data_IF_889939030664
#
_entry.id   IF_889939030664
#
_cell.length_a   1.000
_cell.length_b   1.000
_cell.length_c   1.000
_cell.angle_alpha   90.00
_cell.angle_beta   90.00
_cell.angle_gamma   90.00
#
_symmetry.space_group_name_H-M   'P 1'
#
loop_
_entity.id
_entity.type
_entity.pdbx_description
1 polymer ?
#
# COMPACT_ATOMS: atom_id res chain seq x y z
N UNK A 1 7.73 -43.36 -37.08
CA UNK A 1 7.20 -42.46 -36.72
C UNK A 1 7.65 -42.24 -35.23
N UNK A 2 8.22 -41.24 -35.14
CA UNK A 2 8.83 -40.70 -33.54
C UNK A 2 7.24 -39.22 -32.86
N UNK A 3 6.98 -40.22 -32.10
CA UNK A 3 5.88 -38.84 -31.55
C UNK A 3 6.71 -37.82 -30.25
N UNK A 4 6.56 -36.66 -31.08
CA UNK A 4 7.11 -36.02 -30.34
C UNK A 4 6.58 -35.48 -29.02
N UNK A 5 6.26 -35.92 -27.59
CA UNK A 5 6.08 -35.74 -26.27
C UNK A 5 6.51 -34.20 -26.33
N UNK A 6 5.95 -33.11 -26.61
CA UNK A 6 5.84 -31.76 -25.64
C UNK A 6 5.02 -31.36 -25.14
N UNK A 7 4.85 -31.42 -23.67
CA UNK A 7 4.28 -30.95 -22.32
C UNK A 7 4.92 -29.87 -22.60
N UNK A 8 4.64 -28.78 -22.18
CA UNK A 8 4.51 -27.71 -20.79
C UNK A 8 3.22 -26.53 -20.99
N UNK A 9 2.62 -27.07 -20.20
CA UNK A 9 1.07 -25.95 -19.61
C UNK A 9 1.89 -24.37 -19.28
N UNK A 10 1.40 -23.26 -20.71
CA UNK A 10 2.04 -22.65 -19.89
C UNK A 10 0.81 -21.76 -19.43
N UNK A 11 0.11 -22.28 -18.54
CA UNK A 11 -0.77 -21.67 -17.29
C UNK A 11 0.03 -20.16 -16.44
N UNK A 12 0.33 -19.01 -17.58
CA UNK A 12 0.11 -17.57 -17.13
C UNK A 12 -1.07 -17.89 -16.38
N UNK A 13 -0.98 -17.97 -14.77
CA UNK A 13 -1.64 -17.97 -13.42
C UNK A 13 -1.67 -16.41 -13.79
N UNK A 14 -2.68 -15.70 -14.14
CA UNK A 14 -2.90 -14.17 -13.80
C UNK A 14 -2.55 -13.68 -12.35
N UNK A 15 -1.89 -13.19 -12.28
CA UNK A 15 -1.98 -12.10 -11.29
C UNK A 15 -3.30 -11.34 -10.91
N UNK A 16 -4.84 -12.07 -11.03
CA UNK A 16 -5.54 -11.81 -10.63
C UNK A 16 -5.26 -10.81 -9.20
N UNK A 17 -4.58 -9.42 -9.59
CA UNK A 17 -4.59 -8.79 -7.87
C UNK A 17 -6.00 -8.84 -7.31
N UNK A 18 -5.89 -9.54 -6.03
CA UNK A 18 -6.73 -9.12 -5.19
C UNK A 18 -7.00 -7.73 -4.96
N UNK A 19 -8.48 -7.36 -4.85
CA UNK A 19 -9.38 -6.54 -4.42
C UNK A 19 -8.84 -5.65 -3.31
N UNK A 20 -8.13 -4.55 -3.00
CA UNK A 20 -7.18 -3.75 -1.50
C UNK A 20 -8.65 -4.41 -0.69
N UNK A 21 -7.59 -4.91 -0.12
CA UNK A 21 -8.34 -5.03 1.48
C UNK A 21 -9.18 -4.17 2.36
N UNK A 22 -10.28 -4.26 2.46
CA UNK A 22 -11.08 -3.17 3.39
C UNK A 22 -9.62 -2.50 4.49
N UNK A 23 -9.38 -0.93 4.26
CA UNK A 23 -8.54 -0.52 5.24
C UNK A 23 -8.74 -0.95 6.73
N UNK A 24 -8.09 -1.44 7.61
CA UNK A 24 -8.56 -1.54 9.32
C UNK A 24 -8.53 -0.19 9.82
N UNK A 25 -9.41 -0.05 10.74
CA UNK A 25 -9.29 1.06 11.69
C UNK A 25 -8.51 1.29 12.39
N UNK A 26 -8.13 2.02 13.21
CA UNK A 26 -7.07 2.68 13.84
C UNK A 26 -7.90 1.87 14.96
N UNK A 27 -7.41 0.33 15.96
CA UNK A 27 -8.02 0.14 17.13
C UNK A 27 -7.68 -0.05 18.84
N UNK A 28 -5.98 0.83 19.06
CA UNK A 28 -5.57 1.25 20.27
C UNK A 28 -5.40 2.07 20.48
N UNK A 29 -3.95 2.30 19.72
CA UNK A 29 -3.05 3.63 20.11
C UNK A 29 -3.39 4.33 18.67
N UNK A 30 -4.33 5.26 18.77
CA UNK A 30 -4.40 6.08 17.51
C UNK A 30 -4.76 7.44 17.72
N UNK A 31 -3.74 8.48 19.04
CA UNK A 31 -3.85 9.34 19.33
C UNK A 31 -2.40 10.38 19.23
N UNK A 32 -1.43 9.60 18.94
CA UNK A 32 -0.51 10.13 18.59
C UNK A 32 0.11 10.57 17.17
N UNK A 33 0.86 11.55 17.01
CA UNK A 33 1.49 11.57 15.55
C UNK A 33 2.31 10.17 14.91
N UNK A 34 3.03 9.30 15.86
CA UNK A 34 3.55 8.15 15.59
C UNK A 34 2.67 7.20 15.30
N UNK A 35 1.66 6.94 15.65
CA UNK A 35 0.30 6.20 15.69
C UNK A 35 -0.43 6.49 14.08
N UNK A 36 -0.57 7.61 13.31
CA UNK A 36 -1.19 7.91 12.68
C UNK A 36 -0.22 7.37 10.96
N UNK A 37 1.38 7.75 11.74
CA UNK A 37 2.13 7.43 10.36
C UNK A 37 2.10 5.84 10.06
N UNK A 38 2.25 5.08 11.67
CA UNK A 38 2.40 3.73 11.18
C UNK A 38 1.28 3.13 10.54
N UNK A 39 0.04 3.40 10.66
CA UNK A 39 -1.28 3.02 10.62
C UNK A 39 -1.65 3.08 8.88
N UNK A 40 -0.77 4.68 8.51
CA UNK A 40 -0.88 4.41 7.00
C UNK A 40 0.48 3.94 6.39
N UNK A 41 1.47 3.82 6.84
CA UNK A 41 2.42 2.74 6.41
C UNK A 41 1.83 1.09 6.14
N UNK A 42 0.99 1.03 7.16
CA UNK A 42 0.78 -0.59 7.07
C UNK A 42 -0.07 -0.59 5.97
N UNK A 43 -1.12 0.36 6.38
CA UNK A 43 -2.16 0.61 5.15
C UNK A 43 -1.88 0.45 4.21
N UNK A 44 -0.16 1.10 3.46
CA UNK A 44 -0.06 1.77 2.22
C UNK A 44 -0.96 2.71 1.63
N UNK A 45 -1.30 3.84 2.28
CA UNK A 45 -2.33 5.03 2.40
C UNK A 45 -1.56 5.86 1.54
N UNK A 46 -2.59 5.32 0.18
CA UNK A 46 -1.92 6.68 -1.18
C UNK A 46 -2.95 8.07 -0.52
N UNK A 47 -3.91 8.06 -0.24
CA UNK A 47 -4.67 9.01 -0.38
C UNK A 47 -4.71 9.70 1.16
N UNK A 48 -4.46 11.14 1.72
CA UNK A 48 -4.77 11.79 2.85
C UNK A 48 -6.03 11.94 2.85
N UNK A 49 -7.39 11.82 2.06
CA UNK A 49 -8.43 12.11 2.99
C UNK A 49 -8.68 10.80 3.45
N UNK A 50 -8.17 9.61 3.52
CA UNK A 50 -8.31 8.62 4.35
C UNK A 50 -7.64 8.59 5.93
N UNK A 51 -7.14 9.60 6.60
CA UNK A 51 -6.52 10.33 7.53
C UNK A 51 -7.64 10.82 8.72
N UNK A 52 -8.99 11.18 7.92
CA UNK A 52 -10.23 11.81 8.91
C UNK A 52 -10.47 11.24 9.49
N UNK A 53 -11.12 11.69 10.69
CA UNK A 53 -11.94 11.20 11.84
C UNK A 53 -10.84 10.67 13.21
N UNK A 54 -9.67 11.18 13.21
CA UNK A 54 -8.89 11.02 14.08
C UNK A 54 -8.73 12.17 14.81
N UNK A 55 -7.72 12.10 16.37
CA UNK A 55 -7.38 13.55 16.63
C UNK A 55 -6.43 14.17 15.69
N UNK A 56 -6.19 15.11 15.78
CA UNK A 56 -5.43 16.22 15.01
C UNK A 56 -3.92 15.62 14.73
N UNK A 57 -3.24 15.10 16.10
CA UNK A 57 -1.42 14.27 16.13
C UNK A 57 -1.68 13.22 15.20
N UNK A 58 -2.79 12.81 15.20
CA UNK A 58 -2.90 11.21 14.37
C UNK A 58 -2.86 11.69 13.32
N UNK A 59 -3.81 12.58 12.42
CA UNK A 59 -3.99 13.20 11.16
C UNK A 59 -2.76 13.66 10.69
N UNK A 60 -1.61 14.32 11.32
CA UNK A 60 -0.77 14.61 10.96
C UNK A 60 0.19 13.70 10.33
N UNK A 61 0.48 13.22 11.33
CA UNK A 61 0.96 11.73 11.08
C UNK A 61 0.95 10.82 9.95
N UNK A 62 -0.34 10.50 9.80
CA UNK A 62 -0.97 10.02 8.55
C UNK A 62 -0.97 10.94 7.33
N UNK A 63 -1.05 11.83 7.36
CA UNK A 63 -0.85 12.67 5.91
C UNK A 63 0.93 12.67 5.25
N UNK A 64 1.72 12.53 6.82
CA UNK A 64 3.32 12.46 6.42
C UNK A 64 3.36 11.43 5.95
N UNK A 65 2.90 10.10 6.01
CA UNK A 65 3.38 8.45 5.10
C UNK A 65 2.73 8.60 4.01
N UNK A 66 1.20 9.25 4.33
CA UNK A 66 1.07 9.24 2.58
C UNK A 66 1.88 10.12 1.89
N UNK A 67 2.03 11.35 2.08
CA UNK A 67 2.81 12.30 1.70
C UNK A 67 4.69 11.39 1.20
N UNK A 68 5.35 10.97 2.46
CA UNK A 68 6.36 10.21 2.13
C UNK A 68 6.04 9.25 0.55
N UNK A 69 4.71 8.44 1.07
CA UNK A 69 4.85 7.09 -0.01
C UNK A 69 4.44 7.76 -1.87
N UNK A 70 3.90 9.14 -1.57
CA UNK A 70 3.72 9.86 -3.05
C UNK A 70 4.98 10.24 -3.08
N UNK A 71 6.09 10.78 -2.62
CA UNK A 71 7.55 11.23 -2.80
C UNK A 71 8.21 9.79 -3.43
N UNK A 72 7.78 8.38 -2.62
CA UNK A 72 8.91 7.40 -3.33
C UNK A 72 8.34 6.73 -4.51
N UNK A 73 7.12 7.40 -4.63
CA UNK A 73 6.81 6.51 -5.90
C UNK A 73 6.56 7.35 -7.42
N UNK A 74 6.88 8.97 -6.93
CA UNK A 74 7.75 9.75 -7.93
C UNK A 74 8.60 9.56 -9.36
N UNK A 75 8.00 9.26 -10.15
CA UNK A 75 9.13 8.93 -11.27
C UNK A 75 9.72 10.12 -11.40
N UNK A 76 11.46 9.75 -11.76
CA UNK A 76 12.67 10.07 -11.95
C UNK A 76 13.32 10.68 -10.83
N UNK A 77 13.45 9.67 -9.54
CA UNK A 77 14.20 9.83 -8.74
C UNK A 77 15.65 8.47 -8.95
N UNK A 78 15.14 7.29 -9.83
CA UNK A 78 16.15 6.68 -10.09
C UNK A 78 17.30 6.74 -11.00
N UNK A 79 17.64 8.51 -10.79
CA UNK A 79 19.20 8.61 -12.13
C UNK A 79 19.75 9.59 -11.53
N UNK A 80 20.55 9.49 -10.45
CA UNK A 80 21.24 10.23 -10.34
C UNK A 80 22.65 9.73 -9.73
#
# INVERSE_FOLDING_TARGET
MRLPLLLIPVLLAACVSAPPAPLEPCAKYCSSREDGYQWAQRAHLGDARSCVGYPAAFIAGCQDAVMDLQQALAPGRDGL
#
